data_IF_396199045815
#
_entry.id   IF_396199045815
#
_cell.length_a   1.000
_cell.length_b   1.000
_cell.length_c   1.000
_cell.angle_alpha   90.00
_cell.angle_beta   90.00
_cell.angle_gamma   90.00
#
_symmetry.space_group_name_H-M   'P 1'
#
loop_
_entity.id
_entity.type
_entity.pdbx_description
1 polymer ?
#
# COMPACT_ATOMS: atom_id res chain seq x y z
N UNK A 1 9.16 15.64 5.42
CA UNK A 1 9.98 15.28 6.60
C UNK A 1 9.71 13.70 7.48
N UNK A 2 9.27 13.02 6.72
CA UNK A 2 9.12 11.70 7.46
C UNK A 2 10.32 11.08 7.29
N UNK A 3 11.41 11.04 6.59
CA UNK A 3 12.57 10.52 6.17
C UNK A 3 13.59 11.06 7.21
N UNK A 4 13.30 12.52 7.89
CA UNK A 4 14.68 13.07 8.84
C UNK A 4 13.81 12.09 10.23
N UNK A 5 12.93 12.05 10.40
CA UNK A 5 12.23 11.95 11.77
C UNK A 5 12.99 10.14 11.90
N UNK A 6 12.85 9.38 10.55
CA UNK A 6 13.64 8.11 10.84
C UNK A 6 14.99 8.06 10.92
N UNK A 7 15.75 9.51 10.40
CA UNK A 7 17.64 9.04 10.61
C UNK A 7 17.82 9.45 12.38
N UNK A 8 16.85 9.76 13.06
CA UNK A 8 17.16 10.43 14.18
C UNK A 8 16.41 9.98 15.33
N UNK A 9 15.98 8.04 15.03
CA UNK A 9 14.98 7.26 15.96
C UNK A 9 16.29 6.32 16.34
N UNK A 10 16.62 6.52 17.69
CA UNK A 10 17.56 5.59 18.85
C UNK A 10 17.62 4.04 18.14
N UNK A 11 16.39 3.43 17.77
CA UNK A 11 16.06 2.60 17.62
C UNK A 11 16.80 2.22 15.92
N UNK A 12 17.31 2.76 15.02
CA UNK A 12 17.90 2.42 13.94
C UNK A 12 18.96 1.30 13.49
N UNK A 13 18.42 0.12 12.18
CA UNK A 13 19.12 -0.48 12.06
C UNK A 13 20.81 0.01 11.23
N UNK A 14 21.60 -0.83 12.75
CA UNK A 14 23.02 0.09 11.98
C UNK A 14 23.97 -0.39 10.80
N UNK A 15 23.04 -1.27 9.82
CA UNK A 15 23.04 -1.74 8.44
C UNK A 15 21.99 -1.43 7.53
N UNK A 16 22.65 -1.05 6.03
CA UNK A 16 21.52 -0.97 5.29
C UNK A 16 20.08 -1.59 5.29
N UNK A 17 19.36 -0.70 5.27
CA UNK A 17 17.81 -1.23 4.81
C UNK A 17 16.78 -0.82 4.11
N UNK A 18 16.40 -1.07 4.20
CA UNK A 18 14.92 -1.19 3.25
C UNK A 18 13.47 -0.03 3.86
N UNK A 19 13.27 1.08 3.20
CA UNK A 19 12.33 2.05 4.02
C UNK A 19 11.07 1.91 2.74
N UNK A 20 10.12 1.50 3.52
CA UNK A 20 8.74 1.96 2.62
C UNK A 20 7.95 3.30 3.23
N UNK A 21 8.09 4.64 2.56
CA UNK A 21 7.64 5.34 2.85
C UNK A 21 5.96 5.75 2.58
N UNK A 22 5.05 5.58 3.17
CA UNK A 22 3.68 5.37 2.81
C UNK A 22 2.58 6.41 3.66
N UNK A 23 2.15 7.11 2.88
CA UNK A 23 1.60 8.16 2.85
C UNK A 23 0.46 9.01 2.29
N UNK A 24 -0.68 9.78 2.64
CA UNK A 24 -1.45 11.04 1.71
C UNK A 24 -0.59 11.03 0.47
N UNK A 25 0.74 11.55 0.11
CA UNK A 25 1.40 11.95 -0.36
C UNK A 25 2.74 11.29 -1.22
N UNK A 26 2.67 10.04 -0.58
CA UNK A 26 4.43 9.51 -1.09
C UNK A 26 3.66 8.05 -0.63
N UNK A 27 4.32 6.99 -1.50
CA UNK A 27 4.54 5.53 -1.84
C UNK A 27 5.57 5.56 -2.20
N UNK A 28 6.83 5.20 -1.88
CA UNK A 28 8.00 5.00 -1.80
C UNK A 28 8.90 4.21 -1.36
N UNK A 29 9.74 2.83 -2.22
CA UNK A 29 10.95 2.25 -1.42
C UNK A 29 12.35 3.11 -1.13
N UNK A 30 12.85 2.70 -0.39
CA UNK A 30 14.19 3.91 -0.46
C UNK A 30 15.15 3.11 0.13
N UNK A 31 16.15 2.75 -0.11
CA UNK A 31 17.29 1.94 0.41
C UNK A 31 18.06 3.27 1.29
N UNK A 32 18.46 2.88 2.30
CA UNK A 32 19.63 3.54 3.50
C UNK A 32 20.42 2.85 3.56
N UNK A 33 21.62 3.82 3.33
CA UNK A 33 22.75 3.12 3.53
C UNK A 33 23.71 4.03 4.35
N UNK A 34 24.51 3.83 5.30
CA UNK A 34 24.99 4.72 6.53
C UNK A 34 26.32 5.05 5.76
N UNK A 35 26.71 4.48 4.97
CA UNK A 35 28.03 5.32 4.26
C UNK A 35 27.54 5.84 3.04
N UNK A 36 26.00 5.81 2.13
CA UNK A 36 26.39 6.20 0.57
C UNK A 36 24.92 6.59 0.46
N UNK A 37 24.40 6.89 1.54
CA UNK A 37 22.92 7.92 1.91
C UNK A 37 22.03 6.86 1.68
N UNK A 38 20.98 7.84 0.59
CA UNK A 38 19.40 7.18 0.52
C UNK A 38 19.27 7.24 -1.17
N UNK A 39 18.78 5.70 -1.31
CA UNK A 39 18.50 5.28 -3.01
C UNK A 39 17.30 5.30 -3.13
N UNK A 40 16.43 5.73 -4.12
CA UNK A 40 15.04 5.71 -4.20
C UNK A 40 14.78 4.33 -5.28
N UNK A 41 14.33 3.29 -4.83
CA UNK A 41 14.26 1.88 -6.01
C UNK A 41 13.03 1.94 -6.07
N UNK A 42 11.67 2.40 -5.78
CA UNK A 42 10.70 2.30 -6.27
C UNK A 42 9.73 4.06 -5.97
N UNK A 43 8.72 4.35 -6.42
CA UNK A 43 7.73 5.06 -6.42
C UNK A 43 6.26 4.74 -6.87
N UNK A 44 5.42 5.62 -6.18
CA UNK A 44 3.97 5.88 -6.99
C UNK A 44 4.03 6.45 -8.35
N UNK A 45 3.16 5.82 -9.78
CA UNK A 45 3.69 7.04 -10.64
C UNK A 45 2.16 7.46 -10.50
N UNK A 46 1.31 7.23 -10.08
CA UNK A 46 0.06 8.06 -9.50
C UNK A 46 -0.40 8.39 -8.44
N UNK A 47 -1.60 8.10 -8.19
CA UNK A 47 -2.13 8.61 -6.17
C UNK A 47 -0.76 7.65 -5.70
N UNK A 48 -0.77 8.47 -4.82
CA UNK A 48 -0.16 7.77 -3.14
C UNK A 48 -1.68 6.43 -2.43
N UNK A 49 -0.73 5.60 -2.08
CA UNK A 49 -1.62 4.95 -1.41
C UNK A 49 -2.87 5.56 -0.33
N UNK A 50 -2.01 6.58 0.36
CA UNK A 50 -2.69 6.77 1.33
C UNK A 50 -3.95 7.54 0.39
N UNK A 51 -3.92 8.45 -0.45
CA UNK A 51 -4.54 9.44 -1.86
C UNK A 51 -5.73 8.32 -1.86
N UNK A 52 -5.46 7.12 -2.75
CA UNK A 52 -6.43 5.86 -3.03
C UNK A 52 -7.30 5.62 -1.98
N UNK A 53 -6.90 5.72 -0.69
CA UNK A 53 -7.47 5.35 0.74
C UNK A 53 -8.40 6.43 0.74
N UNK A 54 -8.28 7.49 0.72
CA UNK A 54 -9.07 8.72 0.79
C UNK A 54 -10.18 8.80 -0.61
N UNK A 55 -9.90 8.67 -1.69
CA UNK A 55 -10.51 8.95 -3.25
C UNK A 55 -12.12 7.31 -2.88
N UNK A 56 -11.66 6.43 -2.50
CA UNK A 56 -11.91 5.46 -2.46
C UNK A 56 -13.11 5.77 -1.38
N UNK A 57 -13.00 5.96 -0.07
CA UNK A 57 -13.47 6.54 1.65
C UNK A 57 -14.47 7.69 0.89
N UNK A 58 -13.98 8.43 0.33
CA UNK A 58 -15.16 8.91 -0.50
C UNK A 58 -16.15 8.66 -1.36
N UNK A 59 -15.65 7.82 -2.47
CA UNK A 59 -16.55 6.83 -3.03
C UNK A 59 -17.86 6.16 -2.23
N UNK A 60 -16.97 6.08 -1.31
CA UNK A 60 -17.72 4.45 -0.64
C UNK A 60 -18.76 5.33 0.39
N UNK A 61 -18.81 7.01 0.16
CA UNK A 61 -19.43 7.49 1.19
C UNK A 61 -18.90 7.39 2.92
N UNK A 62 -17.81 7.42 3.22
CA UNK A 62 -17.31 7.33 4.63
C UNK A 62 -16.44 8.19 4.75
N UNK A 63 -15.96 9.22 6.46
CA UNK A 63 -15.55 10.19 6.51
C UNK A 63 -13.92 10.21 6.64
N UNK A 64 -13.54 11.61 6.10
CA UNK A 64 -12.36 11.89 5.88
C UNK A 64 -11.78 11.75 7.56
N UNK A 65 -10.18 10.93 7.35
CA UNK A 65 -9.80 10.89 6.37
C UNK A 65 -9.81 9.60 6.30
N UNK A 66 -9.67 8.70 4.44
CA UNK A 66 -10.40 7.29 4.46
C UNK A 66 -9.90 6.34 5.04
N UNK A 67 -8.66 6.29 5.08
CA UNK A 67 -7.67 5.07 5.59
C UNK A 67 -8.53 4.50 6.79
N UNK A 68 -8.61 5.91 8.30
CA UNK A 68 -8.72 5.06 9.48
C UNK A 68 -10.27 4.38 8.89
N UNK A 69 -11.24 5.54 8.37
CA UNK A 69 -12.90 5.32 7.99
C UNK A 69 -12.76 3.33 7.02
N UNK A 70 -11.92 3.39 6.47
CA UNK A 70 -11.74 2.44 5.25
C UNK A 70 -11.82 1.08 6.09
N UNK A 71 -10.28 1.11 6.95
CA UNK A 71 -9.99 0.16 8.17
C UNK A 71 -11.36 -0.28 9.22
N UNK A 72 -11.27 1.11 9.73
CA UNK A 72 -13.07 0.69 10.90
C UNK A 72 -14.26 -0.40 10.05
N UNK A 73 -14.50 0.39 8.76
CA UNK A 73 -15.56 -0.69 8.12
C UNK A 73 -15.73 -2.04 7.98
N UNK A 74 -14.53 -2.23 7.08
CA UNK A 74 -13.87 -3.41 6.43
C UNK A 74 -13.43 -4.25 7.78
N UNK A 75 -13.79 -4.14 8.72
CA UNK A 75 -13.75 -5.21 9.98
C UNK A 75 -14.65 -5.66 9.98
N UNK A 76 -16.09 -5.32 9.45
CA UNK A 76 -17.35 -5.90 9.69
C UNK A 76 -17.47 -6.69 7.89
N UNK A 77 -16.40 -7.06 6.77
CA UNK A 77 -16.45 -6.96 5.20
C UNK A 77 -15.73 -8.16 5.60
N UNK A 78 -15.98 -8.76 4.04
CA UNK A 78 -15.39 -10.02 3.42
C UNK A 78 -14.51 -9.27 2.48
N UNK A 79 -13.29 -9.62 2.78
CA UNK A 79 -12.15 -9.15 2.59
C UNK A 79 -11.84 -9.74 0.90
N UNK A 80 -12.31 -11.42 0.76
CA UNK A 80 -12.14 -12.18 -0.78
C UNK A 80 -13.52 -12.05 -1.34
N UNK A 81 -14.56 -11.32 -1.09
CA UNK A 81 -15.58 -10.91 -1.60
C UNK A 81 -15.56 -10.48 -2.89
N UNK A 82 -14.40 -9.57 -3.35
CA UNK A 82 -14.35 -8.82 -4.73
C UNK A 82 -12.54 -9.13 -5.34
N UNK A 83 -12.86 -9.29 -6.07
CA UNK A 83 -11.73 -9.56 -7.00
C UNK A 83 -11.04 -8.50 -7.39
N UNK A 84 -10.56 -7.76 -6.85
CA UNK A 84 -9.93 -6.16 -7.32
C UNK A 84 -8.29 -6.52 -7.85
N UNK A 85 -8.24 -5.54 -9.18
CA UNK A 85 -7.37 -5.97 -9.49
C UNK A 85 -5.55 -5.24 -8.58
N UNK A 86 -4.39 -5.97 -8.87
CA UNK A 86 -3.51 -5.51 -8.40
C UNK A 86 -2.65 -4.52 -9.71
N UNK A 87 -2.82 -3.71 -9.62
CA UNK A 87 -2.41 -2.90 -10.40
C UNK A 87 -0.81 -3.28 -10.58
N UNK A 88 -0.31 -3.13 -11.98
CA UNK A 88 1.31 -3.30 -12.62
C UNK A 88 1.23 -2.01 -13.47
N UNK A 89 2.62 -1.57 -13.60
CA UNK A 89 3.14 -0.62 -14.30
C UNK A 89 3.69 -1.27 -15.71
N UNK A 90 3.63 -1.12 -17.16
CA UNK A 90 4.04 -2.02 -18.05
C UNK A 90 5.60 -1.55 -18.19
N UNK A 91 6.53 -2.25 -18.31
CA UNK A 91 7.81 -1.90 -18.72
C UNK A 91 7.80 -1.82 -20.53
N UNK A 92 8.78 -0.41 -20.84
CA UNK A 92 9.08 -0.52 -21.83
C UNK A 92 9.74 -1.41 -22.77
N UNK A 93 10.16 -2.65 -22.25
CA UNK A 93 10.49 -3.85 -22.66
C UNK A 93 9.34 -4.98 -22.73
N UNK A 94 8.68 -5.11 -22.37
CA UNK A 94 7.41 -5.95 -22.55
C UNK A 94 7.19 -6.31 -21.18
N UNK A 95 8.06 -5.84 -20.19
CA UNK A 95 7.45 -6.88 -18.62
C UNK A 95 6.61 -5.85 -17.80
N UNK A 96 7.26 -5.85 -16.38
CA UNK A 96 6.62 -4.90 -15.35
C UNK A 96 7.66 -3.98 -14.43
N UNK A 97 7.33 -3.46 -14.13
CA UNK A 97 7.96 -2.44 -13.33
C UNK A 97 8.18 -3.01 -11.95
N UNK A 98 9.42 -3.62 -11.47
CA UNK A 98 9.49 -4.62 -10.35
C UNK A 98 8.90 -3.67 -8.61
N UNK A 99 9.52 -2.91 -8.60
CA UNK A 99 8.83 -1.98 -7.48
C UNK A 99 8.52 -1.21 -7.08
N UNK A 100 7.85 -0.44 -8.69
CA UNK A 100 7.06 0.75 -8.32
C UNK A 100 5.59 0.87 -8.49
N UNK A 101 4.48 1.36 -8.21
CA UNK A 101 3.36 1.17 -7.75
C UNK A 101 2.59 2.16 -8.52
N UNK A 102 1.01 1.60 -8.27
CA UNK A 102 0.19 2.47 -9.16
C UNK A 102 -1.11 2.14 -8.64
N UNK A 103 -1.93 3.10 -8.27
CA UNK A 103 -3.55 3.12 -7.48
C UNK A 103 -4.32 3.27 -8.27
N UNK A 104 -4.25 4.61 -8.99
CA UNK A 104 -5.38 5.00 -10.01
C UNK A 104 -6.40 3.97 -10.79
N UNK A 105 -5.71 2.83 -10.93
CA UNK A 105 -6.57 1.92 -11.81
C UNK A 105 -7.47 0.67 -10.60
N UNK A 106 -7.27 0.49 -9.31
CA UNK A 106 -7.66 0.03 -8.28
C UNK A 106 -9.02 0.75 -8.07
N UNK A 107 -8.72 2.47 -7.70
CA UNK A 107 -9.88 3.45 -7.89
C UNK A 107 -11.10 3.44 -8.73
N UNK A 108 -10.87 3.10 -9.64
CA UNK A 108 -11.02 3.17 -10.95
C UNK A 108 -12.51 2.12 -11.25
N UNK A 109 -11.65 0.28 -11.07
CA UNK A 109 -12.17 -0.67 -10.80
C UNK A 109 -13.33 -0.86 -9.25
N UNK A 110 -13.00 0.03 -8.53
CA UNK A 110 -14.23 0.26 -7.02
C UNK A 110 -15.48 1.11 -7.89
N UNK A 111 -14.80 2.33 -8.47
CA UNK A 111 -16.60 2.64 -8.92
C UNK A 111 -16.93 2.19 -9.98
N UNK A 112 -16.05 1.44 -10.99
CA UNK A 112 -17.12 0.67 -12.11
C UNK A 112 -17.85 -0.14 -11.08
N UNK A 113 -17.32 -1.11 -9.90
CA UNK A 113 -17.54 -2.08 -8.92
C UNK A 113 -18.99 -1.63 -8.58
N UNK A 114 -18.81 -0.44 -7.65
CA UNK A 114 -20.08 0.37 -7.18
C UNK A 114 -21.35 0.76 -8.47
N UNK A 115 -21.02 1.56 -9.28
CA UNK A 115 -21.94 1.67 -10.41
C UNK A 115 -22.44 0.58 -11.01
N UNK A 116 -21.92 -0.43 -10.88
CA UNK A 116 -22.83 -2.32 -11.58
C UNK A 116 -23.76 -2.66 -10.64
N UNK A 117 -23.06 -2.76 -9.33
CA UNK A 117 -23.97 -2.66 -8.69
C UNK A 117 -25.41 -1.72 -8.61
N UNK A 118 -24.99 -0.55 -8.38
CA UNK A 118 -26.29 0.27 -8.24
C UNK A 118 -27.06 0.06 -9.83
N UNK A 119 -26.75 -0.29 -10.74
CA UNK A 119 -27.46 -0.28 -12.00
C UNK A 119 -28.35 -2.15 -11.96
N UNK A 120 -27.73 -2.90 -10.95
CA UNK A 120 -28.13 -3.84 -10.80
C UNK A 120 -29.35 -3.94 -9.56
N UNK A 121 -29.96 -2.64 -9.42
CA UNK A 121 -30.89 -1.92 -8.06
C UNK A 121 -30.60 -2.85 -6.69
N UNK A 122 -29.02 -3.09 -6.48
CA UNK A 122 -28.74 -4.09 -5.11
C UNK A 122 -27.89 -2.94 -4.21
N UNK A 123 -28.36 -3.24 -3.44
CA UNK A 123 -27.27 -2.04 -1.89
C UNK A 123 -26.16 -2.71 -2.13
N UNK A 124 -25.34 -1.68 -2.64
CA UNK A 124 -23.60 -1.77 -2.07
C UNK A 124 -23.18 -2.34 -0.72
N UNK A 125 -22.48 -3.04 -0.77
CA UNK A 125 -21.89 -3.65 0.17
C UNK A 125 -20.55 -3.43 0.65
N UNK A 126 -20.97 -2.20 1.13
CA UNK A 126 -19.59 -0.99 1.52
C UNK A 126 -18.51 -2.05 2.51
N UNK A 127 -18.66 -2.65 3.29
CA UNK A 127 -17.95 -3.34 4.52
C UNK A 127 -17.21 -4.33 3.44
N UNK A 128 -17.85 -4.94 2.86
CA UNK A 128 -16.90 -5.88 1.63
C UNK A 128 -16.00 -5.74 0.48
N UNK A 129 -16.74 -4.06 0.15
CA UNK A 129 -15.66 -3.40 -0.69
C UNK A 129 -14.80 -3.00 -0.10
N UNK A 130 -14.79 -2.40 0.62
CA UNK A 130 -13.77 -1.88 1.85
C UNK A 130 -12.55 -2.81 1.88
N UNK A 131 -13.56 -4.21 2.75
CA UNK A 131 -12.10 -4.97 3.31
C UNK A 131 -11.69 -5.75 1.65
N UNK A 132 -12.01 -5.83 0.83
CA UNK A 132 -11.62 -6.26 -0.44
C UNK A 132 -10.18 -5.20 -1.05
N UNK A 133 -10.80 -3.72 -1.04
CA UNK A 133 -9.98 -2.84 -1.50
C UNK A 133 -8.46 -3.14 -0.60
N UNK A 134 -8.55 -2.76 0.89
CA UNK A 134 -7.84 -2.56 1.94
C UNK A 134 -6.51 -3.59 1.70
N UNK A 135 -7.17 -5.33 1.57
CA UNK A 135 -6.70 -6.16 1.39
C UNK A 135 -5.80 -5.47 0.07
N UNK A 136 -5.98 -5.85 -1.10
CA UNK A 136 -5.32 -5.73 -2.22
C UNK A 136 -4.42 -4.21 -2.53
N UNK A 137 -4.80 -3.42 -1.74
CA UNK A 137 -3.48 -2.38 -1.07
C UNK A 137 -2.45 -2.70 -0.90
N UNK A 138 -3.17 -3.40 0.54
CA UNK A 138 -1.65 -3.81 1.79
C UNK A 138 -1.16 -5.12 0.72
N UNK A 139 -1.69 -6.04 0.11
CA UNK A 139 -0.67 -7.36 -0.65
C UNK A 139 -0.15 -6.36 -1.82
N UNK A 140 -0.36 -5.59 -2.30
CA UNK A 140 0.66 -4.61 -3.50
C UNK A 140 1.69 -3.88 -3.00
N UNK A 141 1.52 -3.57 -2.02
CA UNK A 141 2.80 -2.56 -0.80
C UNK A 141 3.71 -3.58 -0.42
N UNK A 142 3.01 -4.79 -0.02
CA UNK A 142 3.64 -5.76 0.71
C UNK A 142 4.95 -6.44 0.05
N UNK A 143 4.02 -7.31 -0.91
CA UNK A 143 4.83 -7.70 -2.50
C UNK A 143 5.82 -7.00 -2.74
N UNK A 144 5.56 -5.59 -3.49
CA UNK A 144 6.91 -5.15 -3.67
C UNK A 144 7.86 -4.76 -3.33
N UNK A 145 7.86 -4.65 -1.58
CA UNK A 145 8.49 -4.21 -0.43
C UNK A 145 9.46 -5.31 -0.48
N UNK A 146 9.00 -6.48 -0.10
CA UNK A 146 9.60 -7.94 0.22
C UNK A 146 10.41 -8.13 -1.17
N UNK A 147 9.83 -8.25 -2.16
CA UNK A 147 10.46 -8.46 -3.76
C UNK A 147 11.80 -7.59 -3.20
N UNK A 148 11.67 -5.81 -3.19
CA UNK A 148 12.47 -4.97 -3.55
C UNK A 148 13.98 -5.81 -2.39
N UNK A 149 13.61 -6.19 -0.69
CA UNK A 149 14.17 -6.12 -0.02
C UNK A 149 14.86 -7.49 0.08
N UNK A 150 14.08 -8.33 -0.98
CA UNK A 150 15.25 -9.46 -1.38
C UNK A 150 16.23 -9.15 -2.61
N UNK A 151 15.90 -8.16 -3.47
CA UNK A 151 16.55 -8.39 -4.93
C UNK A 151 17.53 -7.20 -4.76
N UNK A 152 17.66 -6.85 -3.35
CA UNK A 152 18.63 -5.60 -2.94
C UNK A 152 19.38 -6.68 -1.67
N UNK A 153 19.06 -7.58 -0.91
CA UNK A 153 19.90 -7.95 -0.11
C UNK A 153 19.85 -7.37 1.11
N UNK A 154 18.49 -7.19 1.39
CA UNK A 154 18.60 -6.21 2.57
C UNK A 154 17.41 -6.67 4.00
N UNK A 155 18.16 -7.04 4.90
CA UNK A 155 17.25 -7.58 5.77
C UNK A 155 16.29 -7.14 6.99
N UNK A 156 16.34 -5.88 6.69
CA UNK A 156 15.85 -4.91 7.84
C UNK A 156 14.59 -4.02 7.04
N UNK A 157 13.17 -4.18 6.68
CA UNK A 157 12.03 -3.25 6.75
C UNK A 157 12.13 -2.51 7.43
N UNK A 158 11.58 -1.05 7.21
CA UNK A 158 11.73 -0.28 7.88
C UNK A 158 9.96 0.52 6.96
N UNK A 159 8.79 0.41 8.13
CA UNK A 159 7.55 1.04 7.44
C UNK A 159 7.54 2.30 8.00
N UNK A 160 6.94 3.47 7.53
CA UNK A 160 6.91 4.95 7.55
C UNK A 160 5.36 5.80 7.06
N UNK A 161 5.25 6.46 7.86
CA UNK A 161 3.83 7.85 7.27
C UNK A 161 2.87 7.02 7.69
N UNK A 162 1.46 7.62 7.83
CA UNK A 162 0.49 7.49 8.14
C UNK A 162 -0.33 6.21 7.49
N UNK A 163 0.00 5.59 6.76
CA UNK A 163 -0.71 4.43 5.81
C UNK A 163 0.14 3.09 6.96
N UNK A 164 1.06 3.06 7.25
CA UNK A 164 2.05 2.66 8.37
C UNK A 164 0.94 2.27 9.10
N UNK A 165 0.07 3.04 9.81
CA UNK A 165 -0.92 2.49 11.09
C UNK A 165 -1.63 1.31 10.53
N UNK A 166 -1.76 1.74 9.08
CA UNK A 166 -2.79 0.28 9.14
C UNK A 166 -2.72 -1.04 9.81
N UNK A 167 -3.67 -1.59 10.22
CA UNK A 167 -3.41 -3.39 10.67
C UNK A 167 -3.13 -4.09 9.78
N UNK A 168 -4.13 -4.25 8.70
CA UNK A 168 -3.93 -4.75 7.53
C UNK A 168 -2.70 -5.08 7.31
N UNK A 169 -1.92 -3.69 6.57
CA UNK A 169 -0.79 -3.35 6.30
C UNK A 169 0.13 -3.98 6.95
N UNK A 170 0.39 -3.85 8.20
CA UNK A 170 1.32 -4.70 9.67
C UNK A 170 1.33 -5.75 9.56
N UNK A 171 -0.04 -6.64 9.45
CA UNK A 171 0.10 -7.89 10.02
C UNK A 171 0.61 -8.73 8.64
N UNK A 172 0.12 -7.81 7.69
CA UNK A 172 0.84 -8.99 5.89
C UNK A 172 2.47 -8.63 5.85
N UNK A 173 2.91 -7.60 6.48
CA UNK A 173 4.01 -6.87 6.50
C UNK A 173 5.02 -8.21 7.33
N UNK A 174 4.63 -8.33 8.63
CA UNK A 174 5.09 -9.35 9.34
C UNK A 174 5.42 -10.44 9.14
N UNK A 175 4.15 -10.83 8.48
CA UNK A 175 3.77 -12.66 8.46
C UNK A 175 4.93 -12.63 6.99
N UNK A 176 4.72 -12.03 6.18
CA UNK A 176 5.49 -12.00 5.04
C UNK A 176 7.79 -12.16 5.27
N UNK A 177 7.51 -11.20 6.21
CA UNK A 177 8.99 -10.93 6.46
C UNK A 177 9.46 -12.01 7.74
N UNK A 178 8.53 -12.76 8.27
CA UNK A 178 8.82 -14.02 9.09
C UNK A 178 9.28 -15.01 8.39
N UNK A 179 8.68 -15.49 7.14
CA UNK A 179 8.76 -16.59 6.36
C UNK A 179 9.97 -16.72 5.67
N UNK A 180 11.08 -15.14 6.23
CA UNK A 180 12.17 -15.27 5.30
C UNK A 180 13.31 -16.20 6.80
N UNK A 181 13.10 -16.43 7.46
CA UNK A 181 13.78 -16.72 8.65
C UNK A 181 13.99 -17.97 8.58
#
# INVERSE_FOLDING_TARGET
GHLSSILFSENYPKKSFLTLLVSGGHTELIKVNEKRGMQRLGKSFDDAAGEAFDKVGRLLGLSYPGGPAIEKIAKNGDPMKFNLPKCRISDKKGGFLKYDFSFSGLKTAVLRLVEKINLDGKTVPVPDIAASFERVVAEVLVERTIRCAKDHCLDNIVVVGGVAANNTLRKMMISEASKKS
#
